data_IF_674547351978
#
_entry.id   IF_674547351978
#
_cell.length_a   1.000
_cell.length_b   1.000
_cell.length_c   1.000
_cell.angle_alpha   90.00
_cell.angle_beta   90.00
_cell.angle_gamma   90.00
#
_symmetry.space_group_name_H-M   'P 1'
#
loop_
_entity.id
_entity.type
_entity.pdbx_description
1 polymer ?
#
# COMPACT_ATOMS: atom_id res chain seq x y z
N UNK A 1 67.83 11.44 -17.09
CA UNK A 1 67.74 13.26 -16.55
C UNK A 1 66.42 13.28 -16.09
N UNK A 2 65.79 12.71 -14.95
CA UNK A 2 65.58 13.80 -13.94
C UNK A 2 64.26 14.28 -13.63
N UNK A 3 63.43 14.08 -13.00
CA UNK A 3 62.66 14.18 -12.19
C UNK A 3 62.21 16.21 -11.14
N UNK A 4 60.57 16.15 -11.26
CA UNK A 4 60.14 16.88 -10.46
C UNK A 4 59.32 17.86 -11.50
N UNK A 5 58.35 18.60 -10.87
CA UNK A 5 56.74 18.18 -9.87
C UNK A 5 55.83 18.71 -9.74
N UNK A 6 54.75 18.48 -9.24
CA UNK A 6 54.00 19.50 -8.69
C UNK A 6 52.47 19.21 -9.33
N UNK A 7 51.61 18.78 -8.36
CA UNK A 7 50.74 18.34 -8.58
C UNK A 7 49.56 20.24 -8.67
N UNK A 8 49.36 20.21 -9.43
CA UNK A 8 48.77 22.23 -9.84
C UNK A 8 47.73 22.72 -10.36
N UNK A 9 46.61 21.59 -9.96
CA UNK A 9 45.11 22.13 -10.03
C UNK A 9 44.32 22.41 -8.80
N UNK A 10 45.43 22.17 -7.52
CA UNK A 10 44.35 21.76 -6.39
C UNK A 10 44.18 22.98 -5.29
N UNK A 11 44.26 24.32 -5.95
CA UNK A 11 44.64 25.83 -5.43
C UNK A 11 43.66 26.72 -6.20
N UNK A 12 42.10 26.23 -5.98
CA UNK A 12 41.14 26.92 -5.83
C UNK A 12 39.89 26.75 -5.25
N UNK A 13 40.24 26.18 -4.19
CA UNK A 13 39.21 25.27 -3.18
C UNK A 13 39.60 25.37 -1.76
N UNK A 14 40.56 26.61 -1.75
CA UNK A 14 41.37 26.82 -0.03
C UNK A 14 40.83 28.19 0.43
N UNK A 15 40.01 29.04 0.13
CA UNK A 15 38.96 30.13 0.90
C UNK A 15 37.73 29.41 1.27
N UNK A 16 37.53 28.44 2.39
CA UNK A 16 36.20 28.33 2.57
C UNK A 16 36.66 28.33 4.38
N UNK A 17 35.52 29.20 5.28
CA UNK A 17 35.86 29.70 6.73
C UNK A 17 36.15 28.07 7.43
N UNK A 18 35.46 26.84 7.06
CA UNK A 18 35.62 25.64 7.64
C UNK A 18 36.47 24.71 8.31
N UNK A 19 37.39 25.09 7.84
CA UNK A 19 38.77 23.89 8.17
C UNK A 19 40.11 24.14 9.05
N UNK A 20 39.39 25.25 10.35
CA UNK A 20 40.08 25.26 11.29
C UNK A 20 40.01 23.80 12.26
N UNK A 21 40.95 23.57 12.57
CA UNK A 21 41.65 22.25 13.51
C UNK A 21 40.65 21.80 15.04
N UNK A 22 41.16 20.06 14.18
CA UNK A 22 40.88 19.02 15.76
C UNK A 22 40.06 19.38 16.93
N UNK A 23 38.50 19.42 16.80
CA UNK A 23 37.87 18.95 17.65
C UNK A 23 36.46 18.56 16.61
N UNK A 24 35.93 17.17 17.80
CA UNK A 24 35.19 16.12 17.04
C UNK A 24 33.83 17.13 17.09
N UNK A 25 33.00 17.63 16.07
CA UNK A 25 32.02 17.80 16.06
C UNK A 25 30.86 17.07 15.80
N UNK A 26 30.49 17.11 17.30
CA UNK A 26 29.21 16.55 16.94
C UNK A 26 28.06 17.28 16.54
N UNK A 27 28.05 16.55 15.34
CA UNK A 27 26.81 17.13 14.39
C UNK A 27 25.39 17.45 15.00
N UNK A 28 24.64 18.09 15.21
CA UNK A 28 23.40 18.15 16.06
C UNK A 28 22.42 17.45 15.29
N UNK A 29 21.98 16.26 15.89
CA UNK A 29 21.04 15.25 15.28
C UNK A 29 19.91 15.82 14.96
N UNK A 30 19.88 16.84 14.55
CA UNK A 30 18.65 17.16 13.65
C UNK A 30 18.53 18.01 11.97
N UNK A 31 18.98 16.96 11.44
CA UNK A 31 18.80 17.03 9.62
C UNK A 31 17.32 16.41 9.77
N UNK A 32 16.18 16.84 9.32
CA UNK A 32 14.62 16.28 9.49
C UNK A 32 14.62 15.24 8.19
N UNK A 33 14.89 13.96 8.33
CA UNK A 33 14.90 13.17 6.99
C UNK A 33 13.82 13.69 6.73
N UNK A 34 13.67 13.14 5.70
CA UNK A 34 12.97 13.44 4.20
C UNK A 34 11.35 12.75 5.03
N UNK A 35 10.20 12.53 4.53
CA UNK A 35 8.93 11.99 5.26
C UNK A 35 9.35 10.43 4.77
N UNK A 36 9.52 9.28 5.51
CA UNK A 36 10.14 7.92 5.01
C UNK A 36 8.68 7.63 4.85
N UNK A 37 8.62 7.23 3.21
CA UNK A 37 7.37 6.35 3.19
C UNK A 37 7.34 5.09 3.66
N UNK A 38 6.04 5.22 4.57
CA UNK A 38 5.66 4.22 5.88
C UNK A 38 4.42 3.56 5.14
N UNK A 39 4.33 2.18 5.34
CA UNK A 39 2.85 1.48 5.63
C UNK A 39 2.08 1.92 6.84
N UNK A 40 0.77 2.32 7.06
CA UNK A 40 0.29 2.40 7.74
C UNK A 40 -0.11 1.03 8.31
N UNK A 41 -0.41 1.09 10.17
CA UNK A 41 -0.88 -0.27 10.33
C UNK A 41 -1.76 -1.13 9.96
N UNK A 42 -1.92 -2.17 9.71
CA UNK A 42 -2.55 -2.97 9.51
C UNK A 42 -3.84 -2.77 9.96
N UNK A 43 -5.03 -2.87 8.89
CA UNK A 43 -6.79 -2.65 9.75
C UNK A 43 -6.86 -3.64 10.90
N UNK A 44 -7.44 -2.82 12.04
CA UNK A 44 -8.18 -3.85 13.26
C UNK A 44 -8.94 -5.30 12.71
N UNK A 45 -9.12 -6.31 13.49
CA UNK A 45 -9.38 -7.71 13.07
C UNK A 45 -10.23 -8.06 14.15
N UNK A 46 -10.36 -7.87 15.45
CA UNK A 46 -10.74 -8.13 16.63
C UNK A 46 -10.95 -6.45 17.21
N UNK A 47 -12.27 -6.36 17.86
CA UNK A 47 -12.52 -5.41 18.67
C UNK A 47 -13.19 -5.47 19.89
N UNK A 48 -12.31 -6.01 20.99
CA UNK A 48 -12.94 -6.05 22.47
C UNK A 48 -13.92 -5.29 22.53
N UNK A 49 -14.62 -4.11 22.69
CA UNK A 49 -14.87 -2.91 22.81
C UNK A 49 -16.89 -3.24 21.99
N UNK A 50 -16.61 -3.77 20.77
CA UNK A 50 -17.92 -3.63 20.27
C UNK A 50 -17.68 -5.30 19.54
N UNK A 51 -18.98 -5.98 20.39
CA UNK A 51 -18.93 -7.33 20.35
C UNK A 51 -19.57 -7.63 18.54
N UNK A 52 -19.31 -8.41 17.92
CA UNK A 52 -19.72 -8.79 16.62
C UNK A 52 -20.79 -10.24 16.35
N UNK A 53 -21.52 -10.61 15.64
CA UNK A 53 -22.55 -11.72 15.53
C UNK A 53 -21.98 -12.73 14.64
N UNK A 54 -22.47 -13.93 14.76
CA UNK A 54 -22.73 -15.05 14.22
C UNK A 54 -23.69 -15.41 13.65
N UNK A 55 -24.19 -14.99 11.90
CA UNK A 55 -25.63 -15.13 11.23
C UNK A 55 -25.25 -15.75 10.02
N UNK A 56 -26.53 -16.46 9.43
CA UNK A 56 -26.42 -17.20 8.29
C UNK A 56 -25.47 -16.54 7.10
N UNK A 57 -26.18 -14.96 7.22
CA UNK A 57 -25.49 -14.55 5.99
C UNK A 57 -23.97 -13.86 6.34
N UNK A 58 -23.42 -13.74 7.80
CA UNK A 58 -21.88 -13.85 7.79
C UNK A 58 -21.35 -15.13 7.57
N UNK A 59 -21.85 -16.17 7.73
CA UNK A 59 -21.26 -17.38 7.21
C UNK A 59 -21.49 -17.66 5.79
N UNK A 60 -22.89 -17.16 5.20
CA UNK A 60 -22.61 -17.12 3.71
C UNK A 60 -21.37 -16.49 2.90
N UNK A 61 -21.00 -14.87 3.98
CA UNK A 61 -19.99 -14.26 3.49
C UNK A 61 -18.65 -14.90 3.55
N UNK A 62 -18.16 -15.87 4.60
CA UNK A 62 -16.85 -16.29 5.02
C UNK A 62 -17.23 -17.57 4.10
N UNK A 63 -18.30 -18.37 3.70
CA UNK A 63 -18.18 -20.02 3.22
C UNK A 63 -18.19 -20.01 2.06
N UNK A 64 -18.99 -19.07 1.20
CA UNK A 64 -18.98 -18.52 -0.11
C UNK A 64 -18.47 -17.61 -0.73
N UNK A 65 -18.30 -16.23 -0.43
CA UNK A 65 -18.07 -15.02 -1.34
C UNK A 65 -16.48 -14.88 -1.06
N UNK A 66 -15.92 -14.98 0.16
CA UNK A 66 -14.67 -14.73 0.17
C UNK A 66 -13.96 -15.96 -0.38
N UNK A 67 -14.32 -17.45 -0.28
CA UNK A 67 -13.85 -18.62 -0.97
C UNK A 67 -14.04 -18.41 -2.03
N UNK A 68 -14.67 -18.02 -2.93
CA UNK A 68 -15.16 -17.31 -4.10
C UNK A 68 -13.78 -17.04 -4.98
N UNK A 69 -13.81 -15.30 -3.96
CA UNK A 69 -12.80 -14.32 -4.65
C UNK A 69 -11.54 -15.11 -4.36
N UNK A 70 -11.06 -15.74 -3.74
CA UNK A 70 -9.86 -15.96 -2.98
C UNK A 70 -9.62 -16.98 -3.98
N UNK A 71 -10.15 -17.99 -4.30
CA UNK A 71 -9.32 -18.70 -5.83
C UNK A 71 -9.37 -18.56 -6.92
N UNK A 72 -9.84 -17.24 -7.36
CA UNK A 72 -9.75 -16.48 -8.33
C UNK A 72 -8.58 -16.06 -9.02
N UNK A 73 -7.83 -16.45 -10.44
CA UNK A 73 -6.53 -16.39 -11.06
C UNK A 73 -5.85 -15.10 -10.40
N UNK A 74 -6.96 -13.94 -10.60
CA UNK A 74 -6.35 -12.77 -10.60
C UNK A 74 -6.43 -12.14 -8.95
N UNK A 75 -6.79 -12.69 -7.68
CA UNK A 75 -7.00 -12.00 -6.60
C UNK A 75 -6.00 -12.17 -5.66
N UNK A 76 -4.97 -12.55 -5.82
CA UNK A 76 -3.13 -12.28 -5.17
C UNK A 76 -3.25 -11.06 -4.85
N UNK A 77 -3.32 -9.60 -5.52
CA UNK A 77 -3.14 -8.62 -4.88
C UNK A 77 -3.59 -8.17 -4.32
N UNK A 78 -5.21 -8.88 -3.56
CA UNK A 78 -5.92 -8.39 -2.33
C UNK A 78 -5.94 -9.26 -1.28
N UNK A 79 -4.61 -10.30 -1.67
CA UNK A 79 -4.37 -11.57 -0.01
C UNK A 79 -4.33 -10.24 1.60
N UNK A 80 -3.57 -9.63 0.78
CA UNK A 80 -2.43 -8.50 1.89
C UNK A 80 -2.99 -7.07 1.67
N UNK A 81 -2.40 -6.03 2.74
CA UNK A 81 -2.64 -4.70 2.60
C UNK A 81 -1.54 -4.21 1.17
N UNK A 82 -1.70 -3.21 0.87
CA UNK A 82 -1.02 -2.89 -0.14
C UNK A 82 0.32 -2.36 0.56
N UNK A 83 1.25 -2.82 0.35
CA UNK A 83 2.88 -2.72 0.42
C UNK A 83 3.61 -1.63 -0.74
N UNK A 84 2.86 0.07 -0.15
CA UNK A 84 3.25 1.11 -0.87
C UNK A 84 4.90 0.96 -1.07
N UNK A 85 5.30 0.54 -0.09
CA UNK A 85 6.87 1.13 0.26
C UNK A 85 7.81 0.05 -0.60
N UNK A 86 7.23 -1.18 -0.90
CA UNK A 86 7.82 -2.46 -1.77
C UNK A 86 7.12 -2.32 -3.10
N UNK A 87 6.07 -1.85 -3.60
CA UNK A 87 5.72 -1.26 -4.97
C UNK A 87 6.44 0.08 -5.19
N UNK A 88 6.76 1.06 -4.78
CA UNK A 88 7.50 2.16 -5.09
C UNK A 88 5.75 3.25 -5.28
N UNK A 89 5.11 3.16 -4.42
CA UNK A 89 3.87 4.14 -4.26
C UNK A 89 4.12 5.03 -3.58
N UNK A 90 4.37 6.14 -3.70
CA UNK A 90 4.96 7.20 -2.76
C UNK A 90 3.40 7.99 -2.27
N UNK A 91 2.64 7.94 -2.81
CA UNK A 91 1.58 8.44 -2.90
C UNK A 91 -0.02 7.56 -2.78
N UNK A 92 0.24 6.12 -2.50
CA UNK A 92 -1.05 5.49 -1.98
C UNK A 92 -1.47 5.62 -0.91
N UNK A 93 -0.71 5.79 0.06
CA UNK A 93 -1.84 6.31 1.24
C UNK A 93 -1.70 7.52 1.67
N UNK A 94 -1.82 8.87 0.24
CA UNK A 94 -1.92 10.13 0.49
C UNK A 94 -3.22 10.20 -0.37
N UNK A 95 -3.70 9.00 -0.77
CA UNK A 95 -4.77 9.37 -2.23
C UNK A 95 -6.18 8.09 -1.26
N UNK A 96 -6.06 7.00 -0.99
CA UNK A 96 -6.12 5.76 0.00
C UNK A 96 -6.15 5.97 1.48
N UNK A 97 -6.88 6.21 1.97
CA UNK A 97 -6.96 6.90 3.42
C UNK A 97 -7.70 5.41 4.27
N UNK A 98 -8.29 4.86 3.91
CA UNK A 98 -9.16 3.53 4.41
C UNK A 98 -8.88 2.41 3.94
N UNK A 99 -7.64 1.67 3.75
CA UNK A 99 -6.66 0.78 3.46
C UNK A 99 -7.89 -0.37 4.14
N UNK A 100 -8.18 -1.53 2.97
CA UNK A 100 -8.64 -2.61 3.06
C UNK A 100 -8.17 -3.63 2.01
N UNK A 101 -8.27 -4.77 2.43
CA UNK A 101 -7.69 -6.14 1.74
C UNK A 101 -8.67 -7.02 1.97
N UNK A 102 -8.82 -8.71 1.30
CA UNK A 102 -9.44 -9.61 1.50
C UNK A 102 -9.19 -10.61 2.30
N UNK A 103 -7.95 -10.13 2.99
CA UNK A 103 -7.01 -10.84 4.21
C UNK A 103 -7.59 -10.64 5.43
N UNK A 104 -7.87 -9.41 5.46
CA UNK A 104 -8.36 -8.37 6.58
C UNK A 104 -9.62 -9.11 6.94
N UNK A 105 -10.31 -9.11 5.74
CA UNK A 105 -12.12 -8.96 5.52
C UNK A 105 -11.81 -10.74 5.74
N UNK A 106 -10.72 -11.40 5.46
CA UNK A 106 -11.23 -12.83 5.87
C UNK A 106 -10.81 -12.80 7.51
N UNK A 107 -9.93 -12.60 8.13
CA UNK A 107 -9.86 -12.96 9.29
C UNK A 107 -10.94 -12.01 10.57
N UNK A 108 -11.59 -10.75 10.15
CA UNK A 108 -12.86 -10.41 10.36
C UNK A 108 -14.03 -11.08 10.60
N UNK A 109 -14.15 -11.80 9.61
CA UNK A 109 -14.99 -12.93 9.18
C UNK A 109 -14.79 -14.12 10.34
N UNK A 110 -13.84 -14.71 10.58
CA UNK A 110 -13.22 -15.69 11.58
C UNK A 110 -13.36 -14.95 12.61
N UNK A 111 -13.17 -13.80 12.92
CA UNK A 111 -13.01 -13.17 14.32
C UNK A 111 -14.52 -12.91 14.86
N UNK A 112 -15.12 -13.13 14.07
CA UNK A 112 -16.75 -12.39 14.46
C UNK A 112 -16.82 -10.64 14.52
N UNK A 113 -15.87 -10.31 14.25
CA UNK A 113 -16.14 -8.92 14.30
C UNK A 113 -17.14 -7.79 13.38
N UNK A 114 -17.61 -8.67 12.43
CA UNK A 114 -18.88 -8.07 11.72
C UNK A 114 -20.63 -8.00 12.93
N UNK A 115 -20.66 -7.00 13.19
CA UNK A 115 -22.12 -7.27 13.61
C UNK A 115 -23.31 -7.60 12.69
N UNK A 116 -22.91 -7.51 11.30
CA UNK A 116 -24.06 -7.47 9.78
C UNK A 116 -23.35 -7.43 8.76
N UNK A 117 -24.19 -8.19 7.36
CA UNK A 117 -23.55 -9.27 6.51
C UNK A 117 -22.71 -7.33 5.54
N UNK A 118 -23.66 -6.22 5.69
CA UNK A 118 -23.50 -5.28 5.65
C UNK A 118 -21.93 -4.32 6.00
N UNK A 119 -22.19 -4.31 7.16
CA UNK A 119 -20.56 -3.84 7.48
C UNK A 119 -19.50 -4.78 6.44
N UNK A 120 -19.67 -6.17 6.44
CA UNK A 120 -18.56 -7.18 5.82
C UNK A 120 -18.81 -6.44 4.06
N UNK A 121 -19.65 -6.04 3.35
CA UNK A 121 -19.60 -5.72 2.10
C UNK A 121 -19.55 -4.19 2.20
N UNK A 122 -19.62 -3.50 2.98
CA UNK A 122 -18.65 -2.21 2.88
C UNK A 122 -17.21 -2.27 3.04
N UNK A 123 -16.96 -3.08 3.90
CA UNK A 123 -15.49 -3.57 3.68
C UNK A 123 -14.99 -4.55 1.90
N UNK A 124 -15.37 -4.67 1.57
CA UNK A 124 -15.55 -5.18 -0.27
C UNK A 124 -15.44 -3.78 -0.80
N UNK A 125 -16.60 -3.44 -0.74
CA UNK A 125 -16.40 -2.30 -1.40
C UNK A 125 -15.94 -0.94 -1.21
N UNK A 126 -15.27 -1.02 -0.23
CA UNK A 126 -14.28 -0.02 -0.03
C UNK A 126 -12.92 -0.60 -0.53
N UNK A 127 -12.33 -1.74 -0.17
CA UNK A 127 -11.27 -2.33 -1.08
C UNK A 127 -11.38 -2.52 -2.78
N UNK A 128 -12.43 -2.22 -3.14
CA UNK A 128 -12.44 -2.41 -4.68
C UNK A 128 -12.87 -0.34 -4.91
N UNK A 129 -13.51 -0.42 -4.84
CA UNK A 129 -13.49 1.74 -4.41
C UNK A 129 -12.13 1.98 -4.55
N UNK A 130 -10.87 1.46 -3.70
CA UNK A 130 -9.50 2.04 -3.41
C UNK A 130 -8.90 1.30 -4.96
N UNK A 131 -9.02 0.71 -5.25
CA UNK A 131 -8.32 -0.03 -6.33
C UNK A 131 -8.68 1.01 -7.39
N UNK A 132 -10.21 1.07 -7.69
CA UNK A 132 -10.55 1.76 -8.89
C UNK A 132 -9.86 3.17 -8.82
N UNK A 133 -10.11 3.82 -7.87
CA UNK A 133 -9.20 5.33 -7.27
C UNK A 133 -8.28 5.47 -7.90
N UNK A 134 -7.08 4.52 -7.49
CA UNK A 134 -6.48 4.72 -7.13
C UNK A 134 -5.26 4.42 -8.73
N UNK A 135 -6.13 3.27 -9.39
CA UNK A 135 -5.57 2.96 -10.55
C UNK A 135 -5.87 3.85 -11.68
N UNK A 136 -7.80 4.26 -11.75
CA UNK A 136 -7.78 5.32 -12.63
C UNK A 136 -7.30 6.42 -12.33
N UNK A 137 -6.58 7.29 -11.25
CA UNK A 137 -5.61 7.95 -11.50
C UNK A 137 -3.98 8.08 -11.90
N UNK A 138 -4.10 6.61 -11.41
CA UNK A 138 -2.55 6.35 -12.27
C UNK A 138 -2.60 5.91 -13.66
N UNK A 139 -3.58 5.61 -14.52
CA UNK A 139 -3.90 5.47 -16.15
C UNK A 139 -3.97 6.99 -16.92
N UNK A 140 -4.31 8.15 -16.11
CA UNK A 140 -4.18 9.17 -16.59
C UNK A 140 -2.93 9.51 -16.41
N UNK A 141 -2.04 9.38 -15.59
CA UNK A 141 -0.75 9.77 -15.20
C UNK A 141 0.48 9.11 -16.25
N UNK A 142 0.07 7.80 -16.33
CA UNK A 142 0.97 6.98 -17.63
C UNK A 142 0.74 6.31 -18.61
N UNK A 143 0.64 7.10 -19.90
CA UNK A 143 -0.05 6.92 -20.87
C UNK A 143 0.90 5.84 -21.93
N UNK A 144 1.81 4.79 -21.09
CA UNK A 144 2.74 3.81 -21.67
C UNK A 144 2.96 2.45 -21.23
N UNK A 145 3.16 2.23 -19.83
CA UNK A 145 3.15 0.44 -19.40
C UNK A 145 2.42 0.59 -18.21
N UNK A 146 1.42 -0.82 -18.42
CA UNK A 146 0.42 -1.14 -17.51
C UNK A 146 1.69 -1.80 -16.44
N UNK A 147 1.82 -1.57 -15.15
CA UNK A 147 2.06 -2.71 -14.16
C UNK A 147 1.41 -4.11 -14.29
N UNK A 148 2.12 -5.32 -14.30
CA UNK A 148 1.38 -6.38 -14.30
C UNK A 148 0.26 -5.96 -13.20
N UNK A 149 0.43 -5.73 -12.02
CA UNK A 149 -0.23 -5.24 -10.95
C UNK A 149 -1.29 -4.98 -10.85
N UNK A 150 -1.57 -3.62 -12.32
CA UNK A 150 -2.85 -2.93 -12.20
C UNK A 150 -3.62 -4.08 -13.81
N UNK A 151 -3.17 -4.54 -14.32
CA UNK A 151 -3.72 -5.81 -15.15
C UNK A 151 -4.06 -6.62 -14.39
N UNK A 152 -3.49 -7.21 -13.58
CA UNK A 152 -4.67 -8.33 -11.94
C UNK A 152 -5.58 -7.70 -11.60
N UNK A 153 -5.35 -6.55 -11.32
CA UNK A 153 -6.60 -5.55 -10.59
C UNK A 153 -7.49 -4.90 -11.50
N UNK A 154 -7.33 -4.50 -12.77
CA UNK A 154 -8.18 -5.07 -14.03
C UNK A 154 -9.09 -6.10 -13.96
N UNK A 155 -8.61 -7.00 -14.50
CA UNK A 155 -8.76 -8.33 -14.30
C UNK A 155 -9.98 -8.58 -13.53
N UNK A 156 -9.52 -8.80 -12.23
CA UNK A 156 -10.03 -9.51 -10.96
C UNK A 156 -11.59 -8.37 -10.81
N UNK A 157 -11.42 -6.88 -10.78
CA UNK A 157 -12.20 -6.06 -10.62
C UNK A 157 -13.47 -5.95 -12.04
N UNK A 158 -13.12 -6.51 -13.74
CA UNK A 158 -13.96 -6.21 -14.58
C UNK A 158 -15.12 -8.00 -14.29
N UNK A 159 -13.97 -8.88 -13.87
CA UNK A 159 -14.63 -10.40 -13.36
C UNK A 159 -15.63 -9.93 -12.14
N UNK A 160 -15.36 -9.41 -11.01
CA UNK A 160 -16.40 -8.86 -9.76
C UNK A 160 -17.80 -8.74 -10.50
N UNK A 161 -17.43 -7.29 -11.54
CA UNK A 161 -18.27 -6.15 -12.24
C UNK A 161 -19.34 -7.24 -12.98
N UNK A 162 -18.96 -8.17 -13.89
CA UNK A 162 -19.31 -8.94 -15.14
C UNK A 162 -20.20 -10.00 -14.63
N UNK A 163 -20.19 -10.57 -13.15
CA UNK A 163 -20.70 -11.55 -12.33
C UNK A 163 -22.25 -11.00 -11.76
N UNK A 164 -22.05 -9.40 -11.46
CA UNK A 164 -23.64 -8.92 -10.72
C UNK A 164 -24.32 -8.77 -11.82
N UNK A 165 -24.36 -8.57 -13.38
CA UNK A 165 -24.73 -8.13 -14.12
C UNK A 165 -26.03 -9.61 -14.94
N UNK A 166 -25.53 -11.01 -14.09
CA UNK A 166 -25.89 -11.92 -14.85
C UNK A 166 -26.84 -12.73 -14.24
N UNK A 167 -27.23 -11.91 -13.38
CA UNK A 167 -28.44 -12.34 -12.04
C UNK A 167 -29.57 -11.13 -12.18
N UNK A 168 -30.26 -10.54 -12.98
CA UNK A 168 -31.18 -9.90 -13.73
C UNK A 168 -32.41 -10.72 -14.24
#
# INVERSE_FOLDING_TARGET
PSEQSGEGTRALFRESPWFGNGSRQTFPANMSEPPQLVNPPAPEVTNPDKPGRRTNQLKYMHNVVIKSLWRHPFAWPFYQPVDAVALGLPDYHKIITSPMDMGTIKKRLENNYYWSASECMEDFNTMFTNCYIYNKMEEFRIHGSTPMFHFSNAEFLWSCQSTSSSTS
#
